data_IF_061545123530
#
_entry.id   IF_061545123530
#
_cell.length_a   1.000
_cell.length_b   1.000
_cell.length_c   1.000
_cell.angle_alpha   90.00
_cell.angle_beta   90.00
_cell.angle_gamma   90.00
#
_symmetry.space_group_name_H-M   'P 1'
#
loop_
_entity.id
_entity.type
_entity.pdbx_description
1 polymer ?
#
# COMPACT_ATOMS: atom_id res chain seq x y z
N UNK A 1 36.00 48.93 6.03
CA UNK A 1 36.43 48.26 4.44
C UNK A 1 37.62 47.50 4.44
N UNK A 2 38.55 47.28 5.83
CA UNK A 2 39.33 46.18 5.47
C UNK A 2 39.13 44.84 5.66
N UNK A 3 38.06 44.54 6.58
CA UNK A 3 37.48 43.04 6.98
C UNK A 3 36.81 42.41 5.54
N UNK A 4 36.11 42.81 4.79
CA UNK A 4 35.46 42.75 3.50
C UNK A 4 36.52 42.17 2.29
N UNK A 5 37.61 42.78 2.05
CA UNK A 5 38.51 42.56 1.18
C UNK A 5 39.09 41.73 1.26
N UNK A 6 39.76 41.35 2.64
CA UNK A 6 40.45 40.31 3.09
C UNK A 6 39.68 39.04 2.96
N UNK A 7 38.10 38.78 3.65
CA UNK A 7 37.57 37.94 3.04
C UNK A 7 37.50 37.29 2.07
N UNK A 8 37.24 38.19 0.66
CA UNK A 8 37.17 38.29 -0.73
C UNK A 8 38.35 37.20 -0.96
N UNK A 9 39.88 37.99 -0.77
CA UNK A 9 40.87 37.40 -0.98
C UNK A 9 41.22 35.68 -0.44
N UNK A 10 40.76 35.60 0.62
CA UNK A 10 40.66 34.34 1.54
C UNK A 10 39.93 33.39 0.40
N UNK A 11 38.72 33.90 0.02
CA UNK A 11 37.91 33.23 -0.04
C UNK A 11 38.14 32.81 -1.79
N UNK A 12 38.72 33.69 -2.65
CA UNK A 12 39.18 32.99 -4.07
C UNK A 12 40.58 32.45 -4.39
N UNK A 13 41.17 32.71 -3.01
CA UNK A 13 42.55 31.55 -2.81
C UNK A 13 42.14 29.95 -2.14
N UNK A 14 41.06 29.75 -1.58
CA UNK A 14 39.99 28.30 -1.29
C UNK A 14 39.67 27.75 -2.47
N UNK A 15 39.64 28.74 -3.33
CA UNK A 15 38.62 28.25 -4.45
C UNK A 15 39.57 27.61 -5.45
N UNK A 16 40.30 28.75 -5.54
CA UNK A 16 41.58 28.31 -6.54
C UNK A 16 42.94 26.63 -6.20
N UNK A 17 42.42 26.48 -4.54
CA UNK A 17 43.14 25.01 -4.20
C UNK A 17 42.07 24.50 -4.01
N UNK A 18 40.96 24.41 -4.29
CA UNK A 18 39.88 23.26 -4.38
C UNK A 18 39.40 23.26 -5.49
N UNK A 19 39.56 23.93 -6.81
CA UNK A 19 39.71 23.69 -8.20
C UNK A 19 41.15 23.23 -8.68
N UNK A 20 42.40 23.31 -7.99
CA UNK A 20 43.44 22.08 -8.54
C UNK A 20 43.38 21.03 -7.38
N UNK A 21 42.82 20.57 -6.58
CA UNK A 21 42.91 19.67 -6.04
C UNK A 21 41.21 19.05 -6.32
N UNK A 22 40.44 19.35 -7.18
CA UNK A 22 38.87 19.32 -7.19
C UNK A 22 38.97 17.72 -7.66
N UNK A 23 39.91 17.30 -8.41
CA UNK A 23 39.83 15.73 -8.93
C UNK A 23 39.85 14.79 -8.02
N UNK A 24 41.05 15.09 -6.98
CA UNK A 24 41.48 14.08 -6.19
C UNK A 24 39.98 14.34 -4.99
N UNK A 25 39.68 15.32 -4.63
CA UNK A 25 38.84 15.63 -3.56
C UNK A 25 37.43 14.65 -3.77
N UNK A 26 37.15 15.02 -5.39
CA UNK A 26 35.75 14.48 -6.04
C UNK A 26 36.12 12.69 -5.80
N UNK A 27 37.18 12.34 -6.07
CA UNK A 27 37.78 11.15 -5.89
C UNK A 27 37.73 10.24 -4.19
N UNK A 28 38.09 10.46 -3.39
CA UNK A 28 37.93 10.63 -1.83
C UNK A 28 36.50 11.04 -1.61
N UNK A 29 35.95 12.07 -1.84
CA UNK A 29 34.59 11.40 -1.56
C UNK A 29 33.75 10.55 -2.10
N UNK A 30 33.86 10.52 -3.14
CA UNK A 30 33.55 8.99 -4.11
C UNK A 30 33.65 7.87 -3.56
N UNK A 31 34.70 7.50 -3.56
CA UNK A 31 35.71 6.44 -2.45
C UNK A 31 34.97 6.33 -1.19
N UNK A 32 34.61 7.59 -0.25
CA UNK A 32 33.98 7.39 1.19
C UNK A 32 32.70 7.24 1.12
N UNK A 33 31.80 7.69 -0.19
CA UNK A 33 30.31 6.77 -0.14
C UNK A 33 30.03 6.06 -0.66
N UNK A 34 30.72 5.48 -1.64
CA UNK A 34 30.82 3.86 -1.48
C UNK A 34 31.34 3.22 -0.69
N UNK A 35 32.09 3.53 0.24
CA UNK A 35 32.53 2.90 1.52
C UNK A 35 31.42 2.74 2.36
N UNK A 36 30.87 4.10 2.48
CA UNK A 36 29.50 4.12 3.11
C UNK A 36 28.19 2.99 3.03
N UNK A 37 28.03 3.31 1.79
CA UNK A 37 27.19 2.61 0.87
C UNK A 37 27.15 1.07 1.30
N UNK A 38 28.46 0.56 1.55
CA UNK A 38 28.82 -0.55 1.90
C UNK A 38 28.66 -0.90 3.44
N UNK A 39 28.33 -0.06 4.06
CA UNK A 39 28.22 -0.02 5.37
C UNK A 39 26.59 -0.53 6.23
N UNK A 40 25.43 0.20 4.92
CA UNK A 40 24.32 -0.02 4.93
C UNK A 40 23.55 -1.29 5.56
N UNK A 41 23.88 -2.14 4.55
CA UNK A 41 23.49 -3.98 4.94
C UNK A 41 24.28 -4.47 6.34
N UNK A 42 24.81 -3.18 7.11
CA UNK A 42 25.52 -3.82 8.45
C UNK A 42 24.26 -4.27 9.35
N UNK A 43 24.04 -5.33 9.99
CA UNK A 43 23.22 -5.57 11.12
C UNK A 43 22.99 -4.20 12.69
N UNK A 44 23.93 -3.32 12.55
CA UNK A 44 23.96 -2.51 13.65
C UNK A 44 23.02 -1.15 13.07
N UNK A 45 23.44 -0.85 11.83
CA UNK A 45 22.78 0.32 11.29
C UNK A 45 21.36 0.45 10.62
N UNK A 46 20.48 -0.41 10.34
CA UNK A 46 18.94 -0.41 10.74
C UNK A 46 18.39 0.12 12.11
N UNK A 47 17.64 1.26 12.40
CA UNK A 47 16.95 1.42 12.98
C UNK A 47 15.85 0.68 13.88
N UNK A 48 15.14 0.58 14.46
CA UNK A 48 13.60 0.02 14.56
C UNK A 48 13.03 1.09 14.26
N UNK A 49 11.78 -0.27 13.64
CA UNK A 49 10.58 0.43 12.52
C UNK A 49 10.07 1.52 13.93
N UNK A 50 10.05 2.48 13.53
CA UNK A 50 9.33 4.03 14.11
C UNK A 50 8.08 4.24 13.19
N UNK A 51 6.74 4.10 13.61
CA UNK A 51 5.81 4.54 13.45
C UNK A 51 5.20 5.99 14.22
N UNK A 52 5.01 7.00 12.98
CA UNK A 52 4.97 8.41 13.73
C UNK A 52 3.33 8.38 14.21
N UNK A 53 3.20 9.49 15.67
CA UNK A 53 1.82 8.95 16.62
C UNK A 53 0.57 9.10 15.53
N UNK A 54 0.94 10.27 14.73
CA UNK A 54 -0.03 10.19 13.34
C UNK A 54 -0.28 9.61 12.59
N UNK A 55 0.33 8.37 12.72
CA UNK A 55 0.32 7.13 11.93
C UNK A 55 -0.56 5.94 12.54
N UNK A 56 -1.86 5.32 11.49
CA UNK A 56 -2.30 4.37 12.04
C UNK A 56 -2.16 3.32 13.11
N UNK A 57 -2.17 4.13 14.34
CA UNK A 57 -1.75 2.68 15.54
C UNK A 57 -1.81 1.57 15.80
N UNK A 58 -0.93 0.40 15.34
CA UNK A 58 -1.41 -1.05 15.16
C UNK A 58 -2.03 -1.30 16.49
N UNK A 59 -3.16 -2.13 16.99
CA UNK A 59 -3.06 -3.32 17.84
C UNK A 59 -4.07 -2.82 19.04
N UNK A 60 -5.30 -2.29 18.98
CA UNK A 60 -6.27 -1.96 20.45
C UNK A 60 -7.26 -2.31 20.26
N UNK A 61 -7.78 -3.12 19.44
CA UNK A 61 -9.12 -3.73 19.35
C UNK A 61 -9.31 -5.34 18.78
N UNK A 62 -10.12 -5.68 19.65
CA UNK A 62 -10.51 -7.76 19.28
C UNK A 62 -11.45 -7.20 18.30
N UNK A 63 -11.54 -7.74 16.71
CA UNK A 63 -11.86 -7.65 15.71
C UNK A 63 -12.97 -9.16 15.16
N UNK A 64 -13.98 -8.93 15.37
CA UNK A 64 -15.17 -9.87 15.34
C UNK A 64 -15.50 -10.29 13.43
N UNK A 65 -14.24 -10.28 12.62
CA UNK A 65 -14.66 -10.84 11.47
C UNK A 65 -14.51 -12.01 11.57
N UNK A 66 -15.52 -12.60 10.84
CA UNK A 66 -15.77 -13.89 9.94
C UNK A 66 -17.15 -14.25 10.22
N UNK A 67 -18.13 -13.79 10.76
CA UNK A 67 -19.23 -14.23 10.78
C UNK A 67 -20.17 -14.80 9.83
N UNK A 68 -19.56 -13.62 8.52
CA UNK A 68 -20.31 -13.52 7.32
C UNK A 68 -19.86 -13.55 6.19
N UNK A 69 -18.80 -14.57 6.23
CA UNK A 69 -17.57 -15.11 5.39
C UNK A 69 -18.17 -16.08 4.26
N UNK A 70 -19.35 -16.95 5.22
CA UNK A 70 -19.44 -18.66 4.35
C UNK A 70 -20.83 -18.05 3.25
N UNK A 71 -21.49 -16.78 4.14
CA UNK A 71 -22.49 -16.02 3.45
C UNK A 71 -22.08 -15.54 1.83
N UNK A 72 -20.78 -14.89 1.78
CA UNK A 72 -20.22 -14.12 0.85
C UNK A 72 -19.64 -14.96 -0.07
N UNK A 73 -19.21 -15.91 0.77
CA UNK A 73 -18.19 -17.34 -0.12
C UNK A 73 -19.49 -18.17 -1.48
N UNK A 74 -20.48 -18.12 -0.82
CA UNK A 74 -21.34 -18.74 -1.31
C UNK A 74 -21.61 -18.09 -2.53
N UNK A 75 -22.23 -16.72 -2.02
CA UNK A 75 -22.55 -15.63 -3.07
C UNK A 75 -21.77 -15.53 -4.34
N UNK A 76 -20.67 -15.39 -3.90
CA UNK A 76 -19.10 -15.36 -4.74
C UNK A 76 -18.95 -15.85 -6.07
N UNK A 77 -20.04 -17.59 -5.66
CA UNK A 77 -19.53 -18.23 -6.36
C UNK A 77 -19.83 -17.87 -8.40
N UNK A 78 -20.76 -17.85 -8.39
CA UNK A 78 -21.03 -16.73 -9.95
C UNK A 78 -19.78 -15.84 -10.48
N UNK A 79 -20.14 -14.96 -9.14
CA UNK A 79 -18.57 -13.62 -9.70
C UNK A 79 -17.49 -14.36 -10.22
N UNK A 80 -16.56 -15.18 -9.38
CA UNK A 80 -16.03 -15.93 -9.51
C UNK A 80 -15.64 -16.73 -10.88
N UNK A 81 -16.31 -17.39 -11.37
CA UNK A 81 -16.14 -17.93 -12.80
C UNK A 81 -16.17 -17.10 -13.56
N UNK A 82 -16.96 -15.52 -13.74
CA UNK A 82 -16.99 -14.93 -14.58
C UNK A 82 -15.20 -13.84 -14.40
N UNK A 83 -15.06 -13.98 -13.39
CA UNK A 83 -13.40 -13.28 -12.92
C UNK A 83 -12.27 -14.18 -13.46
N UNK A 84 -12.06 -15.27 -13.37
CA UNK A 84 -11.56 -17.15 -13.75
C UNK A 84 -11.85 -17.13 -15.33
N UNK A 85 -12.96 -16.90 -15.75
CA UNK A 85 -12.77 -16.90 -17.51
C UNK A 85 -12.62 -14.93 -18.16
N UNK A 86 -12.43 -14.59 -17.48
CA UNK A 86 -12.43 -12.81 -17.52
C UNK A 86 -13.37 -12.34 -18.64
N UNK A 87 -14.61 -13.01 -17.82
CA UNK A 87 -15.44 -12.14 -18.81
C UNK A 87 -16.26 -10.54 -18.16
N UNK A 88 -16.37 -9.80 -19.06
CA UNK A 88 -17.07 -8.24 -18.62
C UNK A 88 -18.43 -8.42 -18.19
N UNK A 89 -19.05 -9.43 -17.89
CA UNK A 89 -20.07 -9.22 -16.93
C UNK A 89 -19.61 -9.38 -15.49
N UNK A 90 -18.63 -9.32 -15.05
CA UNK A 90 -18.26 -9.51 -13.37
C UNK A 90 -18.48 -8.48 -13.32
N UNK A 91 -18.62 -7.19 -13.49
CA UNK A 91 -19.01 -5.70 -13.07
C UNK A 91 -20.39 -5.67 -12.63
N UNK A 92 -21.35 -6.10 -13.55
CA UNK A 92 -22.92 -6.12 -13.60
C UNK A 92 -23.24 -6.84 -12.01
N UNK A 93 -22.28 -8.14 -12.09
CA UNK A 93 -22.52 -9.23 -11.16
C UNK A 93 -22.09 -8.67 -9.61
N UNK A 94 -20.99 -8.18 -9.41
CA UNK A 94 -20.72 -7.31 -8.93
C UNK A 94 -21.42 -6.02 -8.57
N UNK A 95 -21.75 -5.57 -8.74
CA UNK A 95 -22.91 -4.20 -8.92
C UNK A 95 -23.98 -4.59 -8.12
N UNK A 96 -24.82 -5.91 -8.89
CA UNK A 96 -25.75 -6.62 -8.07
C UNK A 96 -25.58 -6.97 -6.83
N UNK A 97 -24.30 -7.69 -6.16
CA UNK A 97 -23.94 -7.65 -5.26
C UNK A 97 -23.96 -6.60 -4.35
N UNK A 98 -23.24 -5.41 -4.55
CA UNK A 98 -23.55 -4.00 -3.87
C UNK A 98 -24.88 -3.90 -3.38
N UNK A 99 -25.80 -3.98 -4.26
CA UNK A 99 -27.37 -3.61 -4.13
C UNK A 99 -28.02 -4.58 -3.14
N UNK A 100 -27.78 -5.80 -2.84
CA UNK A 100 -27.85 -6.92 -1.85
C UNK A 100 -27.41 -6.44 -0.79
N UNK A 101 -26.36 -5.87 -0.28
CA UNK A 101 -25.39 -5.51 0.71
C UNK A 101 -26.46 -4.05 1.04
N UNK A 102 -26.83 -3.26 0.66
CA UNK A 102 -26.96 -1.79 0.58
C UNK A 102 -25.79 -1.02 0.55
N UNK A 103 -24.73 -1.15 -0.15
CA UNK A 103 -24.08 -0.35 -0.08
C UNK A 103 -23.71 0.25 -1.17
N UNK A 104 -23.81 1.61 -1.16
CA UNK A 104 -23.59 2.50 -2.35
C UNK A 104 -22.35 1.71 -3.47
N UNK A 105 -22.52 1.98 -4.81
CA UNK A 105 -21.79 1.76 -6.23
C UNK A 105 -22.17 1.95 -6.97
N UNK A 106 -21.00 2.05 -8.11
CA UNK A 106 -21.32 2.88 -9.22
C UNK A 106 -20.16 2.08 -10.31
N UNK A 107 -20.46 2.18 -11.33
CA UNK A 107 -19.75 1.13 -12.48
C UNK A 107 -19.14 2.09 -13.37
N UNK A 108 -18.07 2.58 -13.70
CA UNK A 108 -17.65 3.58 -14.57
C UNK A 108 -16.76 2.62 -16.11
N UNK A 109 -17.20 2.29 -16.93
CA UNK A 109 -16.85 1.75 -18.60
C UNK A 109 -16.21 2.94 -19.40
N UNK A 110 -15.06 2.82 -20.12
CA UNK A 110 -14.49 3.90 -20.49
C UNK A 110 -14.54 3.04 -22.09
N UNK A 111 -14.11 3.52 -23.34
CA UNK A 111 -14.05 3.67 -24.41
C UNK A 111 -13.23 2.21 -25.19
N UNK A 112 -11.97 2.33 -24.32
CA UNK A 112 -10.82 1.13 -24.47
C UNK A 112 -11.62 -0.43 -23.40
N UNK A 113 -12.65 -0.03 -23.24
CA UNK A 113 -13.13 -1.45 -22.12
C UNK A 113 -12.83 -1.62 -21.31
N UNK A 114 -11.95 -0.45 -20.27
CA UNK A 114 -11.52 -0.27 -18.95
C UNK A 114 -12.79 -0.59 -17.90
N UNK A 115 -12.88 -1.26 -17.06
CA UNK A 115 -14.12 -1.31 -16.59
C UNK A 115 -13.45 -1.20 -15.17
N UNK A 116 -13.82 -0.17 -14.40
CA UNK A 116 -14.14 -0.17 -12.99
C UNK A 116 -15.65 0.11 -12.03
N UNK A 117 -15.66 -0.84 -11.16
CA UNK A 117 -16.67 -1.05 -10.07
C UNK A 117 -16.22 -0.26 -8.69
N UNK A 118 -16.75 0.92 -8.19
CA UNK A 118 -16.25 1.41 -6.99
C UNK A 118 -17.52 1.40 -5.90
N UNK A 119 -17.29 1.16 -4.65
CA UNK A 119 -18.34 1.01 -4.09
C UNK A 119 -17.68 2.26 -2.39
N UNK A 120 -18.84 2.29 -1.74
CA UNK A 120 -18.59 3.32 -0.30
C UNK A 120 -19.28 2.91 0.51
N UNK A 121 -18.88 2.93 1.42
CA UNK A 121 -19.18 2.83 3.11
C UNK A 121 -18.70 3.96 3.39
N UNK A 122 -19.93 4.96 3.51
CA UNK A 122 -19.97 6.06 4.42
C UNK A 122 -19.47 6.02 5.47
N UNK A 123 -19.09 6.76 6.08
CA UNK A 123 -18.83 7.40 7.82
C UNK A 123 -20.02 7.59 8.53
N UNK A 124 -20.20 7.32 9.55
CA UNK A 124 -21.76 7.54 9.87
C UNK A 124 -21.27 8.55 11.47
N UNK A 125 -20.36 8.94 11.47
CA UNK A 125 -19.61 10.04 12.86
C UNK A 125 -18.74 11.20 11.95
N UNK A 126 -18.80 11.49 10.93
CA UNK A 126 -17.60 12.32 10.42
C UNK A 126 -18.48 13.17 8.97
N UNK A 127 -17.80 14.01 8.76
CA UNK A 127 -18.28 14.72 7.84
C UNK A 127 -18.09 14.28 6.44
N UNK A 128 -17.81 13.20 6.26
CA UNK A 128 -17.45 12.52 4.98
C UNK A 128 -16.40 13.24 4.01
N UNK A 129 -15.36 14.06 4.33
CA UNK A 129 -14.48 14.87 4.07
C UNK A 129 -13.33 13.79 3.26
N UNK A 130 -13.16 12.71 4.50
CA UNK A 130 -11.69 11.79 3.85
C UNK A 130 -11.73 10.64 4.28
N UNK A 131 -11.57 10.25 2.96
CA UNK A 131 -11.31 8.85 2.64
C UNK A 131 -10.25 7.68 2.71
N UNK A 132 -10.98 6.44 2.78
CA UNK A 132 -9.37 5.68 2.38
C UNK A 132 -9.91 4.39 1.75
N UNK A 133 -9.23 4.60 0.47
CA UNK A 133 -9.18 3.24 -0.69
C UNK A 133 -8.96 2.13 0.03
N UNK A 134 -9.39 0.50 -0.54
CA UNK A 134 -8.79 -0.78 -0.50
C UNK A 134 -9.45 -0.74 -1.70
N UNK A 135 -8.21 -1.23 -3.03
CA UNK A 135 -8.30 -1.86 -4.24
C UNK A 135 -8.05 -3.44 -4.28
N UNK A 136 -8.26 -3.87 -5.40
CA UNK A 136 -8.25 -5.33 -6.58
C UNK A 136 -8.50 -5.13 -7.24
N UNK A 137 -7.63 -5.58 -8.34
CA UNK A 137 -7.94 -5.97 -9.78
C UNK A 137 -8.17 -7.02 -10.03
N UNK A 138 -9.16 -7.99 -10.80
CA UNK A 138 -9.22 -8.75 -11.25
C UNK A 138 -8.61 -9.81 -11.60
N UNK A 139 -7.67 -9.60 -12.44
CA UNK A 139 -6.15 -9.69 -12.27
C UNK A 139 -5.12 -9.51 -11.95
N UNK A 140 -4.18 -9.87 -11.61
CA UNK A 140 -2.76 -9.93 -10.63
C UNK A 140 -2.17 -9.35 -11.96
N UNK A 141 -0.82 -8.66 -11.26
CA UNK A 141 0.61 -8.11 -11.83
C UNK A 141 1.08 -9.42 -12.63
N UNK A 142 0.58 -10.83 -12.37
CA UNK A 142 1.42 -11.84 -12.70
C UNK A 142 0.42 -13.07 -13.54
N UNK A 143 -0.65 -11.79 -14.38
CA UNK A 143 -2.07 -12.36 -15.40
C UNK A 143 -2.44 -13.49 -15.06
N UNK A 144 -2.74 -13.80 -13.90
CA UNK A 144 -3.28 -14.50 -12.71
C UNK A 144 -4.81 -14.23 -12.39
N UNK A 145 -5.76 -15.06 -12.48
CA UNK A 145 -6.86 -14.39 -11.34
C UNK A 145 -6.95 -13.89 -10.01
N UNK A 146 -7.32 -12.88 -10.08
CA UNK A 146 -7.75 -12.53 -8.08
C UNK A 146 -8.56 -12.39 -7.77
N UNK A 147 -9.39 -13.76 -8.07
CA UNK A 147 -10.93 -14.03 -7.68
C UNK A 147 -11.04 -14.05 -5.75
N UNK A 148 -9.51 -14.45 -5.37
CA UNK A 148 -9.13 -14.40 -4.07
C UNK A 148 -8.89 -13.05 -3.23
N UNK A 149 -8.83 -11.91 -4.07
CA UNK A 149 -8.67 -10.46 -3.64
C UNK A 149 -9.58 -10.04 -3.51
N UNK A 150 -10.57 -10.08 -4.58
CA UNK A 150 -12.02 -9.31 -4.66
C UNK A 150 -12.97 -10.13 -3.73
N UNK A 151 -13.01 -11.50 -3.61
CA UNK A 151 -13.74 -12.20 -2.37
C UNK A 151 -13.26 -11.64 -1.02
N UNK A 152 -12.40 -11.33 -0.49
CA UNK A 152 -11.39 -10.84 0.96
C UNK A 152 -11.89 -9.47 0.90
N UNK A 153 -11.84 -8.20 -0.51
CA UNK A 153 -12.37 -7.20 -0.50
C UNK A 153 -14.08 -7.14 -0.26
N UNK A 154 -14.92 -7.79 -0.93
CA UNK A 154 -16.16 -8.12 -1.03
C UNK A 154 -16.71 -8.63 0.55
N UNK A 155 -15.90 -9.23 0.99
CA UNK A 155 -16.18 -9.46 2.63
C UNK A 155 -15.82 -8.76 3.54
N UNK A 156 -15.04 -7.94 3.34
CA UNK A 156 -14.69 -6.54 3.69
C UNK A 156 -15.32 -5.46 3.76
N UNK A 157 -16.16 -5.17 2.78
CA UNK A 157 -16.88 -4.30 1.73
C UNK A 157 -18.70 -4.65 3.17
N UNK A 158 -18.57 -5.71 2.93
CA UNK A 158 -19.96 -6.09 3.62
C UNK A 158 -20.07 -5.97 5.22
N UNK A 159 -19.14 -6.88 5.75
CA UNK A 159 -18.40 -6.34 7.44
C UNK A 159 -18.31 -5.33 7.52
N UNK A 160 -17.97 -3.93 7.19
CA UNK A 160 -17.62 -2.80 6.99
C UNK A 160 -19.10 -1.92 6.94
N UNK A 161 -19.62 -2.84 6.27
CA UNK A 161 -21.34 -1.69 6.22
C UNK A 161 -22.06 -2.16 7.39
N UNK A 162 -22.05 -3.51 8.06
CA UNK A 162 -22.63 -3.75 8.90
C UNK A 162 -22.09 -2.54 11.03
N UNK A 163 -20.95 -2.00 10.11
CA UNK A 163 -20.30 -1.56 11.26
C UNK A 163 -20.61 0.10 10.96
N UNK A 164 -21.51 0.80 12.45
CA UNK A 164 -21.06 2.40 12.57
C UNK A 164 -19.93 3.39 13.08
N UNK A 165 -19.02 2.57 13.49
CA UNK A 165 -17.67 3.80 14.12
C UNK A 165 -17.00 3.96 13.38
N UNK A 166 -16.76 4.38 11.98
CA UNK A 166 -16.51 4.31 11.39
C UNK A 166 -16.24 6.34 11.04
N UNK A 167 -14.79 6.74 11.28
CA UNK A 167 -14.57 8.22 10.82
C UNK A 167 -14.19 8.94 9.69
N UNK A 168 -13.86 7.85 8.35
CA UNK A 168 -13.66 8.03 7.51
C UNK A 168 -14.49 7.06 6.63
N UNK A 169 -14.93 7.69 5.18
CA UNK A 169 -15.42 6.82 3.90
C UNK A 169 -14.24 6.16 3.96
N UNK A 170 -15.13 4.69 3.62
CA UNK A 170 -14.06 3.76 3.30
C UNK A 170 -14.44 3.32 1.52
N UNK A 171 -13.88 3.34 0.71
CA UNK A 171 -14.07 3.25 -0.53
C UNK A 171 -13.06 1.60 -1.03
N UNK A 172 -14.23 1.05 -1.76
CA UNK A 172 -13.77 -0.08 -2.43
C UNK A 172 -13.75 -0.27 -3.97
N UNK A 173 -12.42 -0.03 -4.35
CA UNK A 173 -12.40 -0.22 -5.89
C UNK A 173 -12.02 -1.49 -6.06
N UNK A 174 -12.72 -1.86 -7.37
CA UNK A 174 -12.59 -2.86 -8.33
C UNK A 174 -12.11 -2.94 -9.91
N UNK A 175 -10.89 -3.13 -10.37
CA UNK A 175 -10.44 -2.79 -11.63
C UNK A 175 -10.21 -3.54 -12.65
N UNK A 176 -10.75 -3.87 -13.74
CA UNK A 176 -9.71 -4.62 -14.82
C UNK A 176 -8.60 -4.05 -14.65
N UNK A 177 -7.96 -5.02 -15.60
CA UNK A 177 -6.67 -4.77 -16.35
C UNK A 177 -5.56 -3.87 -15.83
N UNK A 178 -5.90 -4.50 -14.27
CA UNK A 178 -4.57 -3.66 -13.20
C UNK A 178 -4.83 -2.47 -12.79
N UNK A 179 -3.32 -2.02 -13.38
CA UNK A 179 -2.92 -0.28 -12.90
C UNK A 179 -3.91 0.12 -13.58
N UNK A 180 -3.80 0.35 -14.85
CA UNK A 180 -4.50 1.30 -16.10
C UNK A 180 -5.69 1.40 -15.81
N UNK A 181 -6.72 0.54 -15.66
CA UNK A 181 -8.03 0.95 -14.73
C UNK A 181 -8.18 1.42 -13.69
N UNK A 182 -7.27 1.49 -12.32
CA UNK A 182 -7.15 2.73 -11.19
C UNK A 182 -6.78 3.77 -11.56
N UNK A 183 -5.51 4.18 -12.37
CA UNK A 183 -5.39 5.19 -13.22
C UNK A 183 -6.56 6.02 -13.63
N UNK A 184 -7.42 5.10 -14.61
CA UNK A 184 -8.68 6.09 -15.10
C UNK A 184 -9.66 6.50 -14.01
N UNK A 185 -9.54 5.36 -13.20
CA UNK A 185 -10.99 5.47 -12.09
C UNK A 185 -10.35 6.97 -11.21
N UNK A 186 -9.04 7.28 -11.41
CA UNK A 186 -8.45 8.22 -10.20
C UNK A 186 -8.58 9.60 -11.40
N UNK A 187 -8.54 9.38 -12.13
CA UNK A 187 -9.04 10.81 -13.47
C UNK A 187 -10.38 10.95 -13.67
N UNK A 188 -11.51 9.76 -13.57
CA UNK A 188 -12.26 10.31 -13.46
C UNK A 188 -12.93 10.62 -12.27
N UNK A 189 -12.21 10.76 -10.74
CA UNK A 189 -12.69 11.33 -10.30
C UNK A 189 -12.35 12.65 -9.36
N UNK A 190 -11.13 12.92 -10.44
CA UNK A 190 -10.24 13.84 -10.14
C UNK A 190 -11.02 15.17 -11.34
N UNK A 191 -12.01 14.39 -11.78
CA UNK A 191 -12.70 15.79 -13.10
C UNK A 191 -11.60 16.60 -14.17
N UNK A 192 -10.83 15.60 -14.05
CA UNK A 192 -9.65 16.29 -14.87
C UNK A 192 -9.96 15.54 -16.42
N UNK A 193 -11.26 15.38 -16.69
CA UNK A 193 -11.99 15.27 -17.76
C UNK A 193 -13.25 15.72 -18.00
N UNK A 194 -13.23 17.16 -18.42
CA UNK A 194 -14.23 18.02 -18.73
C UNK A 194 -15.44 17.70 -18.62
N UNK A 195 -15.95 16.52 -19.58
CA UNK A 195 -16.73 15.81 -20.40
C UNK A 195 -17.45 14.93 -19.98
N UNK A 196 -17.21 14.14 -19.27
CA UNK A 196 -18.09 12.50 -19.14
C UNK A 196 -18.71 13.07 -17.07
N UNK A 197 -19.73 12.95 -17.32
CA UNK A 197 -20.79 12.29 -16.35
C UNK A 197 -20.14 12.97 -14.92
N UNK A 198 -21.87 13.87 -14.40
CA UNK A 198 -21.76 13.68 -12.93
C UNK A 198 -21.35 12.31 -11.90
N UNK A 199 -20.24 11.80 -11.27
CA UNK A 199 -20.49 10.54 -10.39
C UNK A 199 -21.82 10.51 -9.45
N UNK A 200 -22.63 9.67 -9.89
CA UNK A 200 -23.84 9.57 -8.49
C UNK A 200 -22.67 9.54 -7.10
N UNK A 201 -22.26 9.00 -7.02
CA UNK A 201 -20.91 8.48 -5.40
C UNK A 201 -20.16 9.36 -5.70
N UNK A 202 -19.55 10.57 -5.47
CA UNK A 202 -18.15 10.96 -5.53
C UNK A 202 -17.26 10.50 -4.53
N UNK A 203 -16.14 10.35 -4.23
CA UNK A 203 -15.13 9.97 -3.67
C UNK A 203 -14.40 11.46 -3.34
N UNK A 204 -14.15 11.74 -2.22
CA UNK A 204 -13.33 12.81 -1.85
C UNK A 204 -12.26 12.58 -0.77
N UNK A 205 -11.15 13.33 -0.49
CA UNK A 205 -10.37 13.59 0.50
C UNK A 205 -9.55 12.34 0.51
N UNK A 206 -9.28 11.64 -0.92
CA UNK A 206 -8.55 10.54 -0.50
C UNK A 206 -7.23 10.56 0.16
N UNK A 207 -6.70 10.08 1.39
CA UNK A 207 -5.48 9.67 1.79
C UNK A 207 -4.54 8.47 1.86
N UNK A 208 -5.19 7.78 1.85
CA UNK A 208 -4.26 6.37 1.36
C UNK A 208 -5.06 5.72 0.58
N UNK A 209 -4.06 4.50 0.02
CA UNK A 209 -4.83 3.29 -0.77
C UNK A 209 -4.62 2.10 -0.27
N UNK A 210 -4.91 0.99 -0.47
CA UNK A 210 -4.64 -0.40 0.19
C UNK A 210 -4.64 -0.86 -1.11
N UNK A 211 -3.31 -1.48 -1.76
CA UNK A 211 -3.99 -2.38 -2.51
C UNK A 211 -3.81 -3.95 -2.50
N UNK A 212 -5.20 -5.07 -2.47
CA UNK A 212 -4.60 -6.17 -2.34
C UNK A 212 -4.64 -7.11 -3.17
N UNK A 213 -3.72 -7.89 -3.69
CA UNK A 213 -3.51 -8.89 -4.41
C UNK A 213 -3.29 -10.35 -4.13
N UNK A 214 -4.17 -11.07 -4.55
CA UNK A 214 -4.12 -12.64 -3.87
C UNK A 214 -4.20 -13.59 -4.90
N UNK A 215 -3.24 -14.28 -6.07
CA UNK A 215 -2.72 -15.09 -6.62
C UNK A 215 -3.70 -16.11 -6.11
N UNK A 216 -4.27 -17.31 -7.03
CA UNK A 216 -5.02 -18.42 -6.86
C UNK A 216 -4.10 -19.07 -5.88
N UNK A 217 -4.31 -19.83 -4.30
CA UNK A 217 -3.90 -20.78 -3.54
C UNK A 217 -5.50 -21.13 -2.61
N UNK A 218 -4.73 -21.99 -1.85
CA UNK A 218 -5.94 -22.40 -0.91
C UNK A 218 -5.28 -21.62 0.69
N UNK A 219 -3.69 -21.19 0.25
CA UNK A 219 -3.32 -20.83 1.56
C UNK A 219 -2.02 -20.00 1.24
N UNK A 220 -1.59 -18.56 2.08
CA UNK A 220 -0.69 -17.48 1.84
C UNK A 220 0.10 -18.01 3.15
N UNK A 221 1.45 -18.05 3.15
CA UNK A 221 2.34 -18.53 3.58
C UNK A 221 2.84 -16.93 4.38
N UNK A 222 3.55 -16.07 3.51
CA UNK A 222 3.97 -14.65 3.58
C UNK A 222 2.87 -14.05 2.67
N UNK A 223 3.54 -12.79 2.79
CA UNK A 223 2.94 -11.55 1.95
C UNK A 223 4.13 -10.60 1.54
N UNK A 224 3.83 -10.02 0.38
CA UNK A 224 4.87 -9.32 -0.52
C UNK A 224 4.17 -8.26 -0.30
N UNK A 225 5.22 -6.94 0.42
CA UNK A 225 5.19 -5.07 -0.17
C UNK A 225 5.80 -5.04 -1.33
N UNK A 226 5.08 -4.37 -1.76
CA UNK A 226 5.21 -3.68 -3.40
C UNK A 226 4.61 -1.81 -2.62
N UNK A 227 5.59 -0.78 -2.76
CA UNK A 227 5.51 0.69 -2.28
C UNK A 227 5.92 1.54 -3.40
N UNK A 228 6.49 1.16 -4.64
CA UNK A 228 7.52 1.90 -5.70
C UNK A 228 6.38 2.21 -6.48
N UNK A 229 6.56 3.80 -6.91
CA UNK A 229 5.57 4.20 -7.82
C UNK A 229 6.65 4.15 -8.81
N UNK A 230 5.23 4.96 -10.07
CA UNK A 230 6.12 5.22 -11.32
C UNK A 230 7.66 7.03 -10.85
N UNK A 231 8.87 6.82 -11.39
CA UNK A 231 9.46 7.76 -11.53
C UNK A 231 10.15 7.63 -10.27
N UNK A 232 10.53 6.50 -9.25
CA UNK A 232 10.79 6.12 -8.16
C UNK A 232 10.40 7.12 -7.05
N UNK A 233 8.97 7.43 -6.54
CA UNK A 233 7.94 7.70 -6.12
C UNK A 233 7.73 6.99 -5.19
N UNK A 234 7.76 6.99 -3.74
CA UNK A 234 7.77 5.81 -2.43
C UNK A 234 6.56 6.89 -1.60
N UNK A 235 5.47 5.67 -1.01
CA UNK A 235 4.79 6.52 0.15
C UNK A 235 5.61 7.07 1.45
N UNK A 236 4.72 7.71 1.88
CA UNK A 236 5.48 8.07 3.56
C UNK A 236 5.52 6.59 4.01
N UNK A 237 6.93 6.69 4.66
CA UNK A 237 7.49 5.63 5.33
C UNK A 237 6.17 5.18 6.81
N UNK A 238 5.45 5.74 7.47
CA UNK A 238 4.83 5.23 8.24
C UNK A 238 3.80 4.00 7.57
N UNK A 239 2.91 4.16 6.52
CA UNK A 239 2.22 3.33 6.01
C UNK A 239 3.26 1.28 5.51
N UNK A 240 4.05 1.53 4.74
CA UNK A 240 4.69 0.32 5.12
C UNK A 240 5.45 -0.05 6.65
N UNK A 241 5.67 0.67 7.42
CA UNK A 241 6.08 0.47 8.92
C UNK A 241 4.68 -0.33 9.50
N UNK A 242 3.46 0.48 9.27
CA UNK A 242 2.40 0.21 9.98
C UNK A 242 2.12 -1.12 9.70
N UNK A 243 2.10 -1.67 7.64
CA UNK A 243 1.80 -2.78 7.54
C UNK A 243 2.84 -4.17 7.92
N UNK A 244 3.94 -3.32 7.79
CA UNK A 244 4.62 -4.65 8.36
C UNK A 244 4.34 -4.96 10.25
N UNK A 245 4.59 -4.05 11.03
CA UNK A 245 3.97 -4.32 12.37
C UNK A 245 2.22 -5.24 12.74
N UNK A 246 1.70 -4.96 11.83
CA UNK A 246 0.64 -5.25 11.72
C UNK A 246 0.49 -7.10 11.52
N UNK A 247 1.32 -7.07 10.67
CA UNK A 247 1.34 -8.32 9.87
C UNK A 247 2.12 -9.34 11.00
N UNK A 248 3.25 -8.54 11.71
CA UNK A 248 4.35 -8.87 11.95
C UNK A 248 3.56 -9.58 13.64
N UNK A 249 2.94 -8.82 14.09
CA UNK A 249 2.17 -9.31 15.51
C UNK A 249 1.01 -10.66 15.26
N UNK A 250 0.68 -10.44 14.08
CA UNK A 250 -0.39 -12.05 13.38
C UNK A 250 0.82 -12.86 12.99
N UNK A 251 1.66 -13.46 12.89
CA UNK A 251 3.04 -14.20 12.69
C UNK A 251 3.02 -14.50 10.94
N UNK A 252 2.84 -13.34 10.36
CA UNK A 252 3.32 -13.25 8.84
C UNK A 252 4.69 -12.36 8.61
N UNK A 253 5.08 -12.93 7.56
CA UNK A 253 6.14 -12.42 7.41
C UNK A 253 6.22 -11.30 6.04
N UNK A 254 6.01 -10.25 5.88
CA UNK A 254 5.92 -9.33 5.14
C UNK A 254 7.60 -9.00 4.54
N UNK A 255 7.44 -9.42 3.43
CA UNK A 255 9.10 -8.96 2.30
C UNK A 255 8.84 -8.30 1.44
N UNK A 256 9.44 -7.18 1.84
CA UNK A 256 10.04 -6.33 0.36
C UNK A 256 9.89 -6.74 -1.22
N UNK A 257 9.34 -7.14 -1.87
CA UNK A 257 9.37 -7.72 -3.18
C UNK A 257 9.32 -9.41 -3.09
N UNK A 258 8.86 -9.36 -1.69
CA UNK A 258 8.94 -11.22 -1.85
C UNK A 258 10.25 -11.58 -1.33
N UNK A 259 11.46 -10.79 -1.31
CA UNK A 259 12.60 -10.91 -0.65
C UNK A 259 12.90 -12.31 0.43
N UNK A 260 13.66 -13.05 0.19
CA UNK A 260 14.45 -14.00 1.42
C UNK A 260 14.24 -13.67 3.27
N UNK A 261 14.24 -14.18 4.01
CA UNK A 261 14.32 -13.74 5.20
C UNK A 261 16.02 -13.87 5.22
N UNK A 262 16.16 -12.95 6.18
CA UNK A 262 17.81 -12.64 5.48
C UNK A 262 17.92 -13.17 7.37
N UNK A 263 17.32 -13.01 8.13
CA UNK A 263 17.45 -13.43 9.62
C UNK A 263 18.00 -14.49 9.82
N UNK A 264 19.36 -14.52 9.21
CA UNK A 264 19.84 -15.86 9.67
C UNK A 264 20.59 -16.06 11.18
N UNK A 265 19.99 -17.09 11.67
CA UNK A 265 20.50 -17.50 13.08
C UNK A 265 21.56 -17.89 13.47
N UNK A 266 22.33 -18.35 12.52
CA UNK A 266 24.26 -17.99 13.30
C UNK A 266 25.17 -16.92 13.28
N UNK A 267 25.29 -16.19 14.49
CA UNK A 267 25.96 -15.46 14.89
C UNK A 267 27.52 -15.87 14.34
N UNK A 268 27.94 -16.62 13.66
CA UNK A 268 29.28 -16.66 13.49
C UNK A 268 30.06 -16.04 12.26
N UNK A 269 31.39 -15.76 11.89
CA UNK A 269 31.71 -15.03 11.37
C UNK A 269 30.84 -15.47 9.45
N UNK A 270 30.62 -16.63 9.05
CA UNK A 270 29.71 -17.21 8.42
C UNK A 270 28.67 -16.75 7.85
N UNK A 271 28.31 -16.50 9.29
CA UNK A 271 26.13 -16.24 8.78
C UNK A 271 26.48 -14.56 9.02
N UNK A 272 27.16 -14.20 9.77
CA UNK A 272 27.51 -12.17 9.84
C UNK A 272 27.37 -11.90 7.84
N UNK A 273 28.47 -12.97 7.04
CA UNK A 273 28.59 -12.79 5.89
C UNK A 273 27.95 -13.12 5.42
N UNK A 274 26.71 -14.20 5.52
CA UNK A 274 25.41 -14.60 4.60
C UNK A 274 24.59 -13.43 4.27
N UNK A 275 24.33 -13.25 5.83
CA UNK A 275 23.04 -11.61 6.38
C UNK A 275 23.64 -10.31 5.67
N UNK A 276 25.33 -9.87 5.53
CA UNK A 276 25.34 -9.50 5.33
C UNK A 276 24.70 -8.90 3.40
N UNK A 277 25.03 -10.21 2.43
CA UNK A 277 25.30 -10.73 1.49
C UNK A 277 23.76 -10.75 0.92
N UNK A 278 22.66 -10.93 1.83
CA UNK A 278 21.29 -11.45 1.55
C UNK A 278 20.45 -9.92 2.41
N UNK A 279 21.23 -9.09 2.74
CA UNK A 279 20.26 -7.69 2.94
C UNK A 279 20.80 -6.92 1.76
N UNK A 280 22.46 -6.89 1.63
CA UNK A 280 22.71 -6.53 0.25
C UNK A 280 22.21 -6.35 -1.10
N UNK A 281 21.83 -7.70 -1.17
CA UNK A 281 20.84 -8.18 -2.12
C UNK A 281 20.03 -7.46 -2.53
N UNK A 282 19.08 -7.60 -1.23
CA UNK A 282 17.74 -6.81 -1.42
C UNK A 282 18.21 -5.47 -1.61
N UNK A 283 18.81 -4.41 -0.47
CA UNK A 283 18.88 -3.27 -1.15
C UNK A 283 18.93 -2.90 -2.33
N UNK A 284 19.83 -3.04 -3.22
CA UNK A 284 20.50 -3.37 -4.67
C UNK A 284 19.38 -3.57 -5.43
N UNK A 285 18.60 -4.40 -4.63
CA UNK A 285 16.99 -5.18 -5.65
C UNK A 285 16.14 -3.82 -5.55
N UNK A 286 16.31 -3.24 -4.45
CA UNK A 286 15.05 -2.13 -3.98
C UNK A 286 15.47 -0.49 -4.78
N UNK A 287 16.43 -0.53 -4.48
CA UNK A 287 17.44 0.58 -5.54
C UNK A 287 17.66 0.04 -7.15
N UNK A 288 17.63 -0.91 -7.58
CA UNK A 288 17.16 -1.14 -9.12
C UNK A 288 15.72 -0.66 -9.13
N UNK A 289 14.71 -1.21 -8.49
CA UNK A 289 12.95 -0.88 -8.66
C UNK A 289 13.12 0.65 -8.53
N UNK A 290 13.74 1.27 -7.76
CA UNK A 290 13.52 3.04 -7.69
C UNK A 290 14.30 3.31 -8.63
N UNK A 291 14.90 3.04 -9.45
CA UNK A 291 16.18 3.68 -10.23
C UNK A 291 15.42 3.42 -11.56
N UNK A 292 14.98 2.53 -12.02
CA UNK A 292 13.84 2.43 -13.02
C UNK A 292 12.92 2.88 -13.22
N UNK A 293 11.97 3.07 -11.96
CA UNK A 293 10.79 3.61 -11.68
C UNK A 293 9.70 2.89 -12.27
N UNK A 294 9.68 1.37 -12.33
CA UNK A 294 9.02 0.38 -12.46
C UNK A 294 8.02 -0.01 -11.51
N UNK A 295 6.71 0.27 -11.75
CA UNK A 295 5.79 0.18 -10.78
C UNK A 295 5.37 -1.60 -10.96
N UNK A 296 5.11 -1.62 -9.90
CA UNK A 296 4.31 -3.29 -9.37
C UNK A 296 3.23 -3.36 -8.96
N UNK A 297 2.17 -3.23 -9.18
CA UNK A 297 0.73 -3.50 -8.36
C UNK A 297 -0.04 -2.08 -9.15
N UNK A 298 -1.45 -2.36 -8.50
CA UNK A 298 -2.24 -1.18 -8.74
C UNK A 298 -2.20 -0.16 -7.83
N UNK A 299 -1.24 -0.28 -6.82
CA UNK A 299 -1.08 0.87 -6.07
C UNK A 299 -0.37 2.17 -6.88
N UNK A 300 0.31 2.23 -7.97
CA UNK A 300 1.28 3.10 -8.34
C UNK A 300 0.98 4.38 -8.47
N UNK A 301 -0.36 4.00 -9.72
CA UNK A 301 -1.10 5.28 -10.02
C UNK A 301 -1.47 6.38 -8.92
N UNK A 302 -1.84 5.47 -7.48
CA UNK A 302 -2.46 6.64 -6.43
C UNK A 302 -1.09 7.90 -6.07
N UNK A 303 -0.13 7.14 -6.12
CA UNK A 303 1.63 8.05 -6.00
C UNK A 303 1.78 8.67 -6.85
N UNK A 304 1.20 9.09 -7.57
CA UNK A 304 1.06 10.25 -9.00
C UNK A 304 0.27 11.00 -8.94
N UNK A 305 -0.59 10.91 -8.01
CA UNK A 305 -1.77 11.53 -7.40
C UNK A 305 -1.54 12.51 -5.97
N UNK A 306 -0.61 12.15 -5.62
CA UNK A 306 0.16 12.43 -4.38
C UNK A 306 -0.83 11.32 -3.05
N UNK A 307 -1.17 10.59 -3.10
CA UNK A 307 -2.01 9.74 -1.85
C UNK A 307 -1.05 8.64 -1.80
N UNK A 308 -0.62 8.33 -0.22
CA UNK A 308 -0.12 7.40 0.27
C UNK A 308 -0.78 6.20 -0.12
N UNK A 309 0.06 4.85 -0.57
CA UNK A 309 -0.01 3.63 -1.38
C UNK A 309 0.95 2.51 -1.45
N UNK A 310 0.51 1.55 -0.89
CA UNK A 310 1.04 0.29 -1.51
C UNK A 310 0.18 -0.85 -1.70
N UNK A 311 0.67 -1.86 -2.46
CA UNK A 311 0.24 -3.46 -2.45
C UNK A 311 0.89 -4.33 -1.56
N UNK A 312 -0.32 -5.27 -1.25
CA UNK A 312 0.27 -6.06 -0.29
C UNK A 312 -0.29 -7.45 -0.79
N UNK A 313 0.78 -8.32 -1.34
CA UNK A 313 0.42 -9.61 -2.39
C UNK A 313 0.64 -10.89 -1.66
N UNK A 314 -0.17 -12.07 -1.65
CA UNK A 314 -0.02 -13.03 -1.25
C UNK A 314 1.00 -13.83 -1.56
N UNK A 315 1.86 -14.91 -0.94
CA UNK A 315 2.94 -15.78 -1.78
C UNK A 315 2.19 -17.00 -1.43
N UNK A 316 1.96 -17.63 -2.43
CA UNK A 316 0.69 -18.71 -2.81
C UNK A 316 1.62 -20.19 -2.31
N UNK A 317 1.14 -20.74 -1.07
CA UNK A 317 1.55 -22.19 -0.66
C UNK A 317 1.61 -23.04 -2.08
N UNK A 318 0.07 -23.18 -2.60
CA UNK A 318 0.10 -23.80 -3.96
C UNK A 318 -0.63 -23.14 -4.63
N UNK A 319 -1.02 -24.00 -5.53
CA UNK A 319 -1.53 -23.83 -6.95
C UNK A 319 -3.28 -23.93 -7.03
N UNK A 320 -3.94 -24.19 -5.86
CA UNK A 320 -5.38 -24.30 -6.01
C UNK A 320 -6.34 -23.09 -6.14
N UNK A 321 -7.18 -23.37 -7.21
CA UNK A 321 -8.11 -21.99 -7.48
C UNK A 321 -8.83 -21.71 -6.07
N UNK A 322 -9.49 -22.09 -5.15
CA UNK A 322 -9.67 -21.74 -4.04
C UNK A 322 -8.82 -21.12 -2.82
N UNK A 323 -9.33 -20.30 -1.86
CA UNK A 323 -8.92 -20.10 -0.72
C UNK A 323 -9.81 -20.97 0.75
N UNK A 324 -8.92 -21.35 1.45
CA UNK A 324 -9.06 -21.84 2.68
C UNK A 324 -10.26 -20.82 3.40
N UNK A 325 -11.47 -21.06 3.94
CA UNK A 325 -11.81 -19.93 4.16
C UNK A 325 -11.69 -19.49 5.75
N UNK A 326 -10.82 -20.08 6.16
CA UNK A 326 -9.97 -19.66 7.40
C UNK A 326 -9.04 -18.51 7.68
N UNK A 327 -8.45 -18.78 6.00
CA UNK A 327 -7.20 -17.94 5.24
C UNK A 327 -7.62 -16.47 5.23
N UNK A 328 -8.81 -16.32 4.96
CA UNK A 328 -9.54 -15.15 4.55
C UNK A 328 -9.75 -14.81 5.81
N UNK A 329 -10.63 -15.49 6.11
CA UNK A 329 -10.95 -14.88 7.92
C UNK A 329 -9.56 -14.51 8.56
N UNK A 330 -8.93 -14.71 8.45
CA UNK A 330 -7.62 -14.50 9.32
C UNK A 330 -6.99 -12.78 8.59
N UNK A 331 -7.13 -12.56 7.13
CA UNK A 331 -6.52 -11.92 6.67
C UNK A 331 -7.53 -10.46 6.63
N UNK A 332 -8.95 -10.80 6.80
CA UNK A 332 -9.91 -9.83 7.15
C UNK A 332 -9.92 -9.21 8.47
N UNK A 333 -9.85 -10.37 9.31
CA UNK A 333 -9.56 -9.73 10.66
C UNK A 333 -8.35 -9.01 11.18
N UNK A 334 -7.46 -8.85 10.30
CA UNK A 334 -6.06 -8.18 9.88
C UNK A 334 -6.49 -6.89 9.87
N UNK A 335 -7.40 -6.94 8.29
CA UNK A 335 -7.47 -5.85 7.83
C UNK A 335 -8.38 -4.72 8.17
N UNK A 336 -9.45 -5.79 9.15
CA UNK A 336 -10.22 -5.03 9.89
C UNK A 336 -9.23 -4.20 11.26
N UNK A 337 -8.37 -4.56 11.43
CA UNK A 337 -7.53 -4.38 12.80
C UNK A 337 -6.60 -2.72 12.12
N UNK A 338 -6.76 -2.48 11.04
CA UNK A 338 -5.38 -2.07 10.67
C UNK A 338 -6.02 -0.79 10.27
N UNK A 339 -7.54 -0.76 9.85
CA UNK A 339 -8.19 0.27 9.67
C UNK A 339 -9.16 0.98 10.54
N UNK A 340 -9.45 0.14 12.06
CA UNK A 340 -9.76 0.76 13.23
C UNK A 340 -9.01 1.85 13.57
N UNK A 341 -7.81 1.37 13.76
CA UNK A 341 -6.35 2.05 14.32
C UNK A 341 -6.40 3.29 13.92
N UNK A 342 -6.99 3.28 12.63
CA UNK A 342 -7.25 4.82 11.74
C UNK A 342 -7.90 5.81 12.26
N UNK A 343 -9.40 4.71 12.71
CA UNK A 343 -10.40 5.42 13.03
C UNK A 343 -10.48 6.14 14.31
N UNK A 344 -9.78 5.94 15.14
CA UNK A 344 -10.14 6.34 16.49
C UNK A 344 -8.44 7.65 16.88
N UNK A 345 -7.19 7.56 15.99
CA UNK A 345 -6.55 8.71 15.78
C UNK A 345 -7.28 9.67 15.55
N UNK A 346 -8.21 10.01 14.39
CA UNK A 346 -8.78 11.24 13.83
C UNK A 346 -9.77 11.87 15.09
N UNK A 347 -10.72 11.00 15.73
CA UNK A 347 -11.56 11.32 16.96
C UNK A 347 -11.00 11.53 18.25
N UNK A 348 -9.56 11.13 18.62
CA UNK A 348 -8.65 12.21 20.28
C UNK A 348 -8.68 13.47 19.81
N UNK A 349 -7.85 13.52 18.16
CA UNK A 349 -7.47 15.01 17.61
C UNK A 349 -9.03 16.21 17.97
N UNK A 350 -9.87 15.52 17.70
CA UNK A 350 -11.57 16.24 17.74
C UNK A 350 -11.87 16.50 18.69
N UNK A 351 -11.57 15.93 19.97
CA UNK A 351 -12.10 16.10 20.99
C UNK A 351 -11.09 16.19 22.41
N UNK A 352 -10.15 16.90 22.04
CA UNK A 352 -9.33 17.45 23.47
C UNK A 352 -9.79 18.92 23.70
N UNK A 353 -10.35 19.07 24.92
CA UNK A 353 -10.97 20.81 25.18
C UNK A 353 -9.33 21.71 25.69
N UNK A 354 -9.62 22.72 25.05
CA UNK A 354 -8.23 23.48 25.03
C UNK A 354 -8.67 24.10 26.71
N UNK A 355 -8.44 23.32 27.53
CA UNK A 355 -7.94 23.68 29.09
C UNK A 355 -6.48 24.53 28.57
N UNK A 356 -6.73 25.41 27.85
CA UNK A 356 -5.59 26.69 27.98
C UNK A 356 -6.34 27.78 28.08
N UNK A 357 -6.18 27.87 29.95
CA UNK A 357 -6.42 30.02 29.82
C UNK A 357 -6.58 29.76 31.29
N UNK A 358 -5.45 30.53 31.90
CA UNK A 358 -4.44 31.33 31.96
C UNK A 358 -3.12 30.55 32.62
#
# INVERSE_FOLDING_TARGET
MNASENKKGILSRVLDIVYKFADIICFVLLSASLVWLCLFPTPNYPKNIYISENALLPGQIETTFGGESNYVQNRMLNLRTLIDNKDQGWANELMTIFDEFGIESEKSTDNELLTTVHAIVRATRADTVESLAITTSTITTCNKSNSNGVELLLSLAKHFADQNYWSKDIVFVFSDKGEDGIYKWLQLQNLVLENELNHKHRVSGLQAALSIELPPSSSYSDFALYYEGKNGQLPNLDLPNIVKEIFSYNRFSTFHHGNFNCDLESNDIKGQINRYLCVSYGLLENMKWLAFGTSVGTHAPFLEFRIDALTIRGIPNDSMNSTDPATLIRLGSYAHRSILANSRDSYAKTHIPDDSSP
#
